data_IF_575715269580
#
_entry.id   IF_575715269580
#
_cell.length_a   1.000
_cell.length_b   1.000
_cell.length_c   1.000
_cell.angle_alpha   90.00
_cell.angle_beta   90.00
_cell.angle_gamma   90.00
#
_symmetry.space_group_name_H-M   'P 1'
#
loop_
_entity.id
_entity.type
_entity.pdbx_description
1 polymer ?
#
# COMPACT_ATOMS: atom_id res chain seq x y z
N UNK A 1 1.98 7.21 36.21
CA UNK A 1 0.18 6.48 36.30
C UNK A 1 0.17 8.00 35.21
N UNK A 2 0.39 7.89 33.65
CA UNK A 2 0.00 8.77 32.69
C UNK A 2 -0.91 8.39 32.18
N UNK A 3 -1.87 8.80 32.39
CA UNK A 3 -3.03 8.87 31.54
C UNK A 3 -3.08 9.88 30.45
N UNK A 4 -2.72 9.05 29.06
CA UNK A 4 -2.79 9.89 28.09
C UNK A 4 -4.42 10.38 27.23
N UNK A 5 -4.50 11.37 27.50
CA UNK A 5 -5.71 11.95 27.01
C UNK A 5 -6.01 11.69 25.69
N UNK A 6 -7.35 11.41 25.11
CA UNK A 6 -7.67 11.56 23.84
C UNK A 6 -8.55 12.27 23.33
N UNK A 7 -8.02 13.81 23.74
CA UNK A 7 -8.90 14.98 23.22
C UNK A 7 -7.99 15.91 22.25
N UNK A 8 -6.93 15.03 22.11
CA UNK A 8 -6.52 16.52 20.62
C UNK A 8 -7.45 15.35 19.39
N UNK A 9 -8.70 15.94 19.18
CA UNK A 9 -8.81 16.34 17.74
C UNK A 9 -8.55 17.73 17.25
N UNK A 10 -8.01 17.53 15.67
CA UNK A 10 -8.15 19.23 15.64
C UNK A 10 -9.37 19.74 15.37
N UNK A 11 -9.37 21.37 15.74
CA UNK A 11 -10.65 22.06 15.53
C UNK A 11 -11.26 22.16 13.95
N UNK A 12 -12.56 22.41 14.03
CA UNK A 12 -13.42 22.31 12.97
C UNK A 12 -12.64 22.93 11.54
N UNK A 13 -12.75 22.77 10.56
CA UNK A 13 -11.81 23.78 9.59
C UNK A 13 -12.02 22.77 8.05
N UNK A 14 -12.32 21.19 7.92
CA UNK A 14 -12.61 20.82 6.87
C UNK A 14 -12.85 19.26 7.30
N UNK A 15 -14.65 18.56 7.12
CA UNK A 15 -15.43 17.66 7.36
C UNK A 15 -14.57 16.42 6.74
N UNK A 16 -13.87 16.38 7.70
CA UNK A 16 -12.79 14.48 7.80
C UNK A 16 -13.60 13.45 7.64
N UNK A 17 -14.92 14.06 8.43
CA UNK A 17 -16.08 12.74 8.65
C UNK A 17 -16.45 12.24 7.74
N UNK A 18 -16.65 12.55 6.44
CA UNK A 18 -17.38 12.13 5.30
C UNK A 18 -15.89 11.26 4.61
N UNK A 19 -14.49 11.18 4.46
CA UNK A 19 -14.09 10.78 3.65
C UNK A 19 -13.76 9.36 4.04
N UNK A 20 -14.13 8.42 3.05
CA UNK A 20 -14.24 7.26 3.45
C UNK A 20 -12.70 6.40 3.83
N UNK A 21 -11.85 6.50 3.59
CA UNK A 21 -10.75 6.39 4.20
C UNK A 21 -10.07 6.54 5.47
N UNK A 22 -10.69 7.86 5.95
CA UNK A 22 -10.38 8.48 7.34
C UNK A 22 -11.32 7.54 8.01
N UNK A 23 -12.63 7.25 8.23
CA UNK A 23 -13.57 6.59 8.52
C UNK A 23 -12.63 4.84 8.91
N UNK A 24 -12.30 4.36 7.60
CA UNK A 24 -11.75 2.98 7.44
C UNK A 24 -10.63 2.90 8.57
N UNK A 25 -9.85 3.90 8.37
CA UNK A 25 -8.73 4.16 9.67
C UNK A 25 -8.59 4.70 10.92
N UNK A 26 -10.06 5.08 10.83
CA UNK A 26 -10.63 5.50 12.49
C UNK A 26 -11.34 4.20 13.34
N UNK A 27 -11.88 3.04 12.43
CA UNK A 27 -12.41 2.12 12.87
C UNK A 27 -12.25 0.75 14.33
N UNK A 28 -11.26 1.64 14.79
CA UNK A 28 -10.45 0.56 16.05
C UNK A 28 -10.28 -0.84 15.67
N UNK A 29 -10.03 -1.38 14.52
CA UNK A 29 -10.09 -2.75 13.51
C UNK A 29 -9.01 -2.55 12.84
N UNK A 30 -8.04 -3.71 12.53
CA UNK A 30 -7.77 -3.58 11.27
C UNK A 30 -8.95 -3.80 9.95
N UNK A 31 -8.57 -2.43 9.08
CA UNK A 31 -8.66 -2.60 7.59
C UNK A 31 -8.36 -3.62 7.26
N UNK A 32 -8.75 -4.03 5.73
CA UNK A 32 -8.11 -5.14 5.06
C UNK A 32 -8.21 -4.20 3.16
N UNK A 33 -6.85 -4.57 2.75
CA UNK A 33 -6.36 -3.58 1.58
C UNK A 33 -6.22 -4.98 0.47
N UNK A 34 -7.22 -4.65 -0.49
CA UNK A 34 -7.47 -5.48 -1.79
C UNK A 34 -6.61 -5.25 -2.59
N UNK A 35 -5.73 -5.82 -3.36
CA UNK A 35 -4.44 -5.27 -4.23
C UNK A 35 -4.80 -6.00 -5.83
N UNK A 36 -5.21 -4.74 -6.93
CA UNK A 36 -5.61 -5.02 -7.74
C UNK A 36 -4.56 -4.52 -9.00
N UNK A 37 -3.88 -5.56 -9.67
CA UNK A 37 -3.01 -5.23 -10.86
C UNK A 37 -3.16 -5.27 -11.75
N UNK A 38 -3.60 -3.68 -12.59
CA UNK A 38 -4.10 -3.98 -13.69
C UNK A 38 -2.65 -3.99 -14.94
N UNK A 39 -2.36 -5.17 -14.85
CA UNK A 39 -1.05 -5.54 -15.91
C UNK A 39 -1.50 -6.42 -17.19
N UNK A 40 -0.97 -5.92 -18.28
CA UNK A 40 -1.43 -7.27 -19.60
C UNK A 40 -1.48 -9.25 -19.44
N UNK A 41 -0.05 -9.01 -18.75
CA UNK A 41 -0.02 -10.41 -18.14
C UNK A 41 -1.22 -11.04 -16.99
N UNK A 42 -1.94 -9.72 -16.50
CA UNK A 42 -2.95 -10.33 -15.28
C UNK A 42 -4.17 -11.06 -16.07
N UNK A 43 -4.29 -10.43 -17.37
CA UNK A 43 -5.79 -10.63 -18.18
C UNK A 43 -5.47 -10.92 -19.48
N UNK A 44 -4.32 -12.03 -19.70
CA UNK A 44 -3.89 -12.11 -20.98
C UNK A 44 -4.88 -12.84 -22.19
N UNK A 45 -5.87 -13.10 -21.61
CA UNK A 45 -6.86 -13.82 -22.84
C UNK A 45 -8.01 -13.19 -23.56
N UNK A 46 -7.31 -11.66 -23.76
CA UNK A 46 -8.67 -10.79 -24.34
C UNK A 46 -8.05 -9.24 -24.36
N UNK A 47 -8.66 -8.72 -25.29
CA UNK A 47 -8.55 -7.13 -26.14
C UNK A 47 -8.11 -6.05 -24.56
N UNK A 48 -8.05 -5.29 -24.92
CA UNK A 48 -8.15 -3.94 -23.93
C UNK A 48 -8.93 -3.87 -23.78
N UNK A 49 -10.67 -3.25 -23.84
CA UNK A 49 -11.63 -3.31 -23.53
C UNK A 49 -11.77 -5.11 -22.10
N UNK A 50 -11.79 -6.06 -22.90
CA UNK A 50 -11.40 -6.80 -21.62
C UNK A 50 -10.88 -7.15 -20.78
N UNK A 51 -9.66 -6.55 -20.74
CA UNK A 51 -8.61 -6.13 -19.66
C UNK A 51 -8.72 -5.06 -18.44
N UNK A 52 -9.85 -4.42 -18.86
CA UNK A 52 -10.56 -3.34 -18.70
C UNK A 52 -11.85 -3.57 -17.47
N UNK A 53 -12.43 -4.54 -18.32
CA UNK A 53 -14.16 -5.02 -17.78
C UNK A 53 -13.09 -6.08 -16.55
N UNK A 54 -12.23 -6.66 -17.31
CA UNK A 54 -11.81 -8.00 -16.11
C UNK A 54 -11.52 -7.41 -14.82
N UNK A 55 -10.42 -6.15 -14.96
CA UNK A 55 -9.83 -5.39 -14.06
C UNK A 55 -10.54 -5.06 -13.16
N UNK A 56 -11.85 -4.07 -13.65
CA UNK A 56 -13.05 -3.76 -12.88
C UNK A 56 -13.95 -4.56 -12.37
N UNK A 57 -14.52 -5.87 -13.26
CA UNK A 57 -15.11 -6.89 -12.60
C UNK A 57 -14.34 -7.68 -11.10
N UNK A 58 -12.93 -7.40 -11.17
CA UNK A 58 -11.78 -7.94 -10.00
C UNK A 58 -12.41 -7.05 -8.85
N UNK A 59 -12.49 -6.16 -9.10
CA UNK A 59 -11.90 -4.82 -8.00
C UNK A 59 -13.39 -4.62 -7.34
N UNK A 60 -14.44 -5.05 -7.87
CA UNK A 60 -16.04 -5.20 -7.85
C UNK A 60 -15.63 -6.53 -6.51
N UNK A 61 -15.50 -7.61 -7.23
CA UNK A 61 -15.16 -8.37 -5.98
C UNK A 61 -14.59 -8.61 -5.09
N UNK A 62 -13.59 -7.88 -4.76
CA UNK A 62 -12.87 -7.34 -3.75
C UNK A 62 -13.71 -6.86 -2.90
N UNK A 63 -14.22 -5.64 -3.34
CA UNK A 63 -15.10 -5.05 -2.69
C UNK A 63 -16.70 -5.92 -2.18
N UNK A 64 -16.96 -6.36 -2.63
CA UNK A 64 -17.86 -7.45 -2.53
C UNK A 64 -17.36 -8.96 -1.08
N UNK A 65 -16.04 -9.17 -1.36
CA UNK A 65 -15.12 -9.91 -0.43
C UNK A 65 -14.40 -8.73 0.54
N UNK A 66 -15.12 -7.79 0.80
CA UNK A 66 -15.39 -6.76 1.93
C UNK A 66 -13.88 -6.08 2.27
N UNK A 67 -13.20 -6.05 0.93
CA UNK A 67 -12.05 -5.07 0.90
C UNK A 67 -12.55 -3.46 2.01
N UNK A 68 -11.72 -2.80 2.33
CA UNK A 68 -12.06 -1.62 3.20
C UNK A 68 -11.43 -0.69 2.32
N UNK A 69 -10.53 -1.25 1.70
CA UNK A 69 -9.46 -0.18 0.44
C UNK A 69 -9.05 -1.52 -0.88
N UNK A 70 -8.96 -0.70 -1.82
CA UNK A 70 -8.39 -1.11 -3.06
C UNK A 70 -7.44 -0.26 -3.16
N UNK A 71 -6.04 -1.46 -3.69
CA UNK A 71 -4.81 -0.48 -4.33
C UNK A 71 -4.36 -0.97 -5.49
N UNK A 72 -4.30 0.18 -6.62
CA UNK A 72 -4.57 -0.10 -7.94
C UNK A 72 -3.58 0.27 -8.74
N UNK A 73 -2.61 -0.72 -8.96
CA UNK A 73 -1.16 -0.53 -9.94
C UNK A 73 -1.12 -0.70 -10.84
N UNK A 74 -0.26 0.08 -11.66
CA UNK A 74 -0.04 -0.37 -13.12
C UNK A 74 1.35 -1.12 -13.34
N UNK A 75 2.01 -1.15 -12.73
CA UNK A 75 3.39 -1.74 -13.07
C UNK A 75 3.83 -3.42 -12.42
N UNK A 76 4.31 -4.09 -13.24
CA UNK A 76 4.52 -5.55 -13.26
C UNK A 76 5.82 -5.62 -12.03
N UNK A 77 4.93 -6.11 -11.11
CA UNK A 77 6.40 -6.68 -10.11
C UNK A 77 6.90 -7.98 -10.39
N UNK A 78 6.77 -8.23 -11.47
CA UNK A 78 7.29 -9.70 -12.31
C UNK A 78 8.77 -9.43 -12.12
N UNK A 79 10.17 -10.34 -11.85
CA UNK A 79 11.13 -10.38 -12.52
C UNK A 79 11.43 -10.51 -14.08
N UNK A 80 12.22 -9.52 -14.67
CA UNK A 80 12.72 -8.80 -15.30
C UNK A 80 11.34 -8.35 -16.22
N UNK A 81 10.12 -8.08 -15.64
CA UNK A 81 9.21 -6.91 -16.54
C UNK A 81 10.07 -5.67 -16.81
N UNK A 82 9.62 -5.01 -18.04
CA UNK A 82 10.14 -3.36 -18.20
C UNK A 82 9.36 -2.82 -17.49
N UNK A 83 9.65 -1.54 -16.84
CA UNK A 83 8.46 -0.29 -16.24
C UNK A 83 7.77 0.16 -17.31
N UNK A 84 5.94 0.37 -16.83
CA UNK A 84 5.66 0.96 -18.01
C UNK A 84 6.18 2.46 -18.32
N UNK A 85 6.03 2.89 -19.21
CA UNK A 85 6.28 4.44 -19.81
C UNK A 85 4.95 4.90 -19.08
N UNK A 86 5.04 6.46 -19.27
CA UNK A 86 4.07 7.20 -18.20
C UNK A 86 2.50 7.08 -18.79
N UNK A 87 2.64 7.19 -20.47
CA UNK A 87 1.44 6.66 -21.42
C UNK A 87 0.53 5.30 -20.90
N UNK A 88 1.57 4.48 -20.50
CA UNK A 88 1.17 2.94 -20.70
C UNK A 88 0.10 2.92 -19.22
N UNK A 89 1.33 3.48 -18.01
CA UNK A 89 0.46 3.47 -16.44
C UNK A 89 -0.33 4.35 -16.66
N UNK A 90 -0.90 5.28 -16.96
CA UNK A 90 -1.66 6.05 -17.19
C UNK A 90 -3.18 5.31 -17.56
N UNK A 91 -2.83 4.74 -19.16
CA UNK A 91 -3.52 3.97 -19.59
C UNK A 91 -4.34 2.93 -19.04
N UNK A 92 -3.72 2.00 -18.34
CA UNK A 92 -3.73 0.96 -17.44
C UNK A 92 -4.55 1.68 -15.79
N UNK A 93 -4.48 2.51 -15.30
CA UNK A 93 -4.55 2.92 -13.90
C UNK A 93 -6.20 4.05 -13.88
N UNK A 94 -5.99 4.77 -14.94
CA UNK A 94 -6.61 5.72 -14.81
C UNK A 94 -8.31 5.40 -15.25
N UNK A 95 -8.43 4.77 -16.14
CA UNK A 95 -9.85 3.87 -16.46
C UNK A 95 -10.46 2.88 -15.32
N UNK A 96 -9.59 2.49 -14.86
CA UNK A 96 -10.12 1.23 -13.60
C UNK A 96 -10.55 1.97 -12.72
N UNK A 97 -9.47 3.22 -12.16
CA UNK A 97 -9.97 3.81 -11.33
C UNK A 97 -11.04 4.53 -10.89
N UNK A 98 -11.75 5.19 -12.39
CA UNK A 98 -12.62 6.01 -12.63
C UNK A 98 -13.83 4.93 -12.78
N UNK A 99 -13.98 3.67 -12.99
CA UNK A 99 -14.63 2.91 -13.29
C UNK A 99 -15.12 2.19 -12.29
N UNK A 100 -13.83 2.35 -11.08
CA UNK A 100 -13.87 1.73 -9.59
C UNK A 100 -14.95 2.61 -8.63
N UNK A 101 -14.58 3.89 -8.95
CA UNK A 101 -14.73 5.12 -7.98
C UNK A 101 -16.50 5.27 -8.39
N UNK A 102 -17.12 4.90 -9.41
CA UNK A 102 -19.01 4.53 -9.62
C UNK A 102 -19.45 3.71 -8.93
N UNK A 103 -18.82 2.40 -8.73
CA UNK A 103 -19.40 1.06 -9.06
C UNK A 103 -19.08 0.85 -6.82
N UNK A 104 -18.09 0.99 -6.72
CA UNK A 104 -18.00 0.94 -5.10
C UNK A 104 -17.58 2.14 -4.03
N UNK A 105 -17.93 1.71 -3.02
CA UNK A 105 -18.28 2.58 -1.73
C UNK A 105 -16.62 2.45 -1.09
N UNK A 106 -15.97 1.51 -1.45
CA UNK A 106 -14.60 1.23 -1.00
C UNK A 106 -13.54 2.12 -1.71
N UNK A 107 -12.94 3.10 -0.91
CA UNK A 107 -11.90 4.20 -0.95
C UNK A 107 -10.68 3.21 -1.92
N UNK A 108 -10.19 3.85 -2.76
CA UNK A 108 -9.72 3.48 -3.76
C UNK A 108 -7.97 3.95 -3.62
N UNK A 109 -7.13 3.29 -3.32
CA UNK A 109 -5.45 3.99 -3.62
C UNK A 109 -4.89 3.87 -4.57
N UNK A 110 -4.23 4.65 -5.40
CA UNK A 110 -2.99 4.52 -6.49
C UNK A 110 -1.72 4.07 -5.82
N UNK A 111 -1.08 2.68 -6.40
CA UNK A 111 0.57 2.75 -6.35
C UNK A 111 1.09 3.06 -7.06
N UNK A 112 1.92 3.93 -7.11
CA UNK A 112 2.68 5.08 -7.98
C UNK A 112 3.50 5.69 -7.35
N UNK A 113 4.45 5.96 -8.20
CA UNK A 113 5.77 6.77 -7.40
C UNK A 113 5.98 7.75 -8.59
N UNK A 114 5.15 8.01 -9.94
CA UNK A 114 4.96 9.37 -10.51
C UNK A 114 4.32 10.38 -10.25
N UNK A 115 4.75 11.70 -10.09
CA UNK A 115 3.17 12.94 -9.82
C UNK A 115 2.16 12.39 -11.01
N UNK A 116 2.63 12.44 -12.11
CA UNK A 116 1.59 12.45 -13.08
C UNK A 116 0.41 11.68 -13.05
N UNK A 117 1.13 10.07 -12.54
CA UNK A 117 -0.16 9.21 -12.30
C UNK A 117 -0.94 9.64 -10.61
N UNK A 118 -0.15 10.30 -9.71
CA UNK A 118 -1.00 10.24 -8.60
C UNK A 118 -2.22 11.67 -9.14
N UNK A 119 -1.60 12.53 -9.56
CA UNK A 119 -2.53 13.85 -10.02
C UNK A 119 -3.76 13.27 -10.77
N UNK A 120 -3.59 12.16 -12.39
CA UNK A 120 -4.45 12.22 -12.99
C UNK A 120 -5.15 10.56 -12.12
N UNK A 121 -4.91 9.88 -11.50
CA UNK A 121 -5.89 9.01 -10.77
C UNK A 121 -6.46 9.43 -9.41
N UNK A 122 -6.05 10.72 -8.75
CA UNK A 122 -6.93 11.48 -7.78
C UNK A 122 -7.72 12.37 -8.43
N UNK A 123 -7.76 12.32 -9.69
CA UNK A 123 -8.84 13.19 -10.29
C UNK A 123 -10.13 12.47 -10.57
N UNK A 124 -9.39 10.98 -10.94
CA UNK A 124 -10.37 10.03 -11.54
C UNK A 124 -10.94 9.12 -10.26
N UNK A 125 -11.23 9.95 -8.55
CA UNK A 125 -11.69 9.41 -8.12
C UNK A 125 -10.72 8.21 -6.87
N UNK A 126 -9.41 8.35 -6.75
CA UNK A 126 -8.42 7.64 -6.11
C UNK A 126 -8.43 8.63 -4.59
N UNK A 127 -8.40 8.04 -3.37
CA UNK A 127 -8.47 8.69 -2.34
C UNK A 127 -7.61 8.55 -1.25
N UNK A 128 -6.37 7.90 -2.11
CA UNK A 128 -4.99 7.84 -1.62
C UNK A 128 -4.15 7.90 -2.41
N UNK A 129 -2.70 7.83 -2.49
CA UNK A 129 -1.49 7.55 -2.93
C UNK A 129 -0.40 6.51 -2.12
N UNK A 130 -0.43 5.48 -2.46
CA UNK A 130 0.40 4.11 -2.28
C UNK A 130 1.86 4.44 -3.17
N UNK A 131 2.98 5.41 -2.09
CA UNK A 131 4.09 5.23 -2.65
C UNK A 131 5.59 4.80 -2.23
N UNK A 132 5.76 3.54 -3.07
CA UNK A 132 6.80 2.47 -2.80
C UNK A 132 8.04 3.48 -2.34
N UNK A 133 8.73 4.80 -3.24
CA UNK A 133 9.56 5.78 -2.86
C UNK A 133 9.61 6.65 -1.97
N UNK A 134 8.36 6.53 -1.33
CA UNK A 134 8.45 7.48 0.06
C UNK A 134 8.60 8.99 -0.98
N UNK A 135 7.44 9.27 -2.00
CA UNK A 135 7.80 10.67 -2.24
C UNK A 135 9.52 11.51 -2.25
N UNK A 136 10.01 10.37 -3.26
CA UNK A 136 11.41 10.66 -3.57
C UNK A 136 11.84 11.08 -5.14
N UNK A 137 10.60 10.56 -5.83
CA UNK A 137 10.81 10.80 -7.04
C UNK A 137 10.54 12.27 -7.61
N UNK A 138 11.15 13.05 -8.36
CA UNK A 138 10.82 14.16 -8.52
C UNK A 138 9.51 14.93 -9.17
N UNK A 139 9.12 15.86 -8.43
CA UNK A 139 7.82 16.48 -8.00
C UNK A 139 6.60 15.72 -7.81
N UNK A 140 6.91 14.64 -7.24
CA UNK A 140 6.14 13.94 -6.32
C UNK A 140 5.46 14.38 -4.90
N UNK A 141 6.79 14.85 -4.19
CA UNK A 141 6.19 15.76 -2.87
C UNK A 141 5.19 16.84 -2.86
N UNK A 142 5.61 17.94 -3.82
CA UNK A 142 4.67 18.91 -4.19
C UNK A 142 3.35 18.52 -4.60
N UNK A 143 3.34 17.28 -5.53
CA UNK A 143 1.96 16.93 -5.68
C UNK A 143 1.39 16.46 -5.01
N UNK A 144 1.75 15.31 -4.25
CA UNK A 144 0.87 15.07 -3.11
C UNK A 144 0.53 15.90 -2.00
N UNK A 145 1.48 16.85 -1.72
CA UNK A 145 0.90 17.95 -0.56
C UNK A 145 -0.44 18.89 -1.64
N UNK A 146 -0.11 19.29 -2.86
CA UNK A 146 -1.34 19.80 -3.58
C UNK A 146 -2.47 19.19 -3.24
N UNK A 147 -2.44 17.56 -3.62
CA UNK A 147 -3.75 16.56 -3.38
C UNK A 147 -4.41 16.58 -2.43
N UNK A 148 -3.74 17.13 -1.54
CA UNK A 148 -4.61 16.65 -0.43
C UNK A 148 -5.29 15.66 0.24
N UNK A 149 -4.83 14.21 -0.36
CA UNK A 149 -5.04 13.14 0.17
C UNK A 149 -4.27 12.48 0.54
N UNK A 150 -5.07 11.14 1.62
CA UNK A 150 -3.33 10.21 2.28
C UNK A 150 -2.39 9.68 1.29
N UNK A 151 -1.31 9.74 2.04
CA UNK A 151 -0.33 9.07 1.46
C UNK A 151 0.63 8.00 2.09
N UNK A 152 0.77 6.36 2.08
CA UNK A 152 1.85 5.60 2.17
C UNK A 152 2.75 6.02 2.18
N UNK A 153 4.15 6.21 2.95
CA UNK A 153 5.52 6.43 2.84
C UNK A 153 6.09 5.24 2.90
N UNK A 154 6.73 4.26 1.87
CA UNK A 154 7.47 3.20 2.14
C UNK A 154 8.90 3.46 2.35
N UNK A 155 9.60 2.27 3.23
CA UNK A 155 10.94 2.11 3.06
C UNK A 155 11.30 0.95 2.30
N UNK A 156 12.67 1.05 1.01
CA UNK A 156 12.86 0.39 0.20
C UNK A 156 14.69 0.82 0.19
N UNK A 157 14.74 -0.28 0.41
CA UNK A 157 16.70 -0.03 0.31
C UNK A 157 16.93 -0.35 -1.28
N UNK A 158 17.61 0.73 -1.96
CA UNK A 158 18.24 0.70 -3.70
C UNK A 158 16.65 1.28 -4.10
N UNK A 159 16.94 0.74 -5.62
CA UNK A 159 15.59 0.35 -6.61
C UNK A 159 14.58 -0.52 -6.28
N UNK A 160 13.47 -0.73 -7.13
CA UNK A 160 13.34 -2.10 -6.93
C UNK A 160 13.67 -3.46 -7.76
N UNK A 161 14.76 -3.00 -8.82
CA UNK A 161 15.49 -3.85 -9.66
C UNK A 161 16.55 -4.31 -9.26
N UNK A 162 17.10 -3.67 -7.88
CA UNK A 162 18.51 -3.67 -7.32
C UNK A 162 18.41 -4.43 -6.00
N UNK A 163 17.26 -3.89 -5.64
CA UNK A 163 16.78 -4.33 -3.48
C UNK A 163 17.16 -5.47 -2.96
N UNK A 164 17.22 -6.45 -4.07
CA UNK A 164 17.15 -7.60 -3.72
C UNK A 164 18.75 -8.27 -3.53
N UNK A 165 19.93 -7.29 -4.46
CA UNK A 165 21.06 -7.64 -4.60
C UNK A 165 21.73 -7.45 -2.90
N UNK A 166 22.19 -8.41 -1.90
CA UNK A 166 23.27 -8.18 -0.75
C UNK A 166 22.49 -7.21 -0.11
N UNK A 167 21.11 -7.24 0.42
CA UNK A 167 20.67 -5.91 0.81
C UNK A 167 21.28 -5.96 2.39
N UNK A 168 22.03 -4.91 2.78
CA UNK A 168 22.92 -5.37 4.27
C UNK A 168 21.82 -3.89 5.46
N UNK A 169 22.29 -4.02 6.39
CA UNK A 169 22.10 -3.13 7.44
C UNK A 169 22.36 -3.43 8.23
N UNK A 170 23.24 -2.12 9.45
CA UNK A 170 23.37 -2.66 10.75
C UNK A 170 22.44 -3.02 11.44
N UNK A 171 21.68 -1.86 11.36
CA UNK A 171 20.14 -2.48 12.17
C UNK A 171 18.91 -2.12 11.39
N UNK A 172 18.28 -3.20 10.68
CA UNK A 172 17.34 -2.58 9.88
C UNK A 172 15.90 -1.84 10.80
N UNK A 173 15.66 -2.13 11.61
CA UNK A 173 14.45 -1.52 12.91
C UNK A 173 14.85 -0.29 12.66
N UNK A 174 15.98 0.12 13.17
CA UNK A 174 16.83 1.64 13.66
C UNK A 174 16.67 1.97 11.79
N UNK A 175 17.01 1.36 11.26
CA UNK A 175 17.17 2.55 9.79
C UNK A 175 16.23 2.71 8.93
N UNK A 176 15.18 1.62 9.25
CA UNK A 176 13.92 1.51 8.55
C UNK A 176 13.06 2.83 9.57
N UNK A 177 13.11 2.69 10.65
CA UNK A 177 12.06 3.72 11.42
C UNK A 177 13.20 5.09 11.42
N UNK A 178 14.13 5.42 11.23
CA UNK A 178 14.84 6.46 11.12
C UNK A 178 14.69 7.49 9.50
N UNK A 179 14.64 6.44 8.87
CA UNK A 179 14.35 6.57 7.00
C UNK A 179 12.92 7.46 7.01
N UNK A 180 11.83 6.58 7.92
CA UNK A 180 10.31 6.73 7.63
C UNK A 180 9.95 8.40 7.96
N UNK A 181 10.62 8.65 9.56
CA UNK A 181 10.64 9.84 10.40
C UNK A 181 11.32 11.20 9.68
N UNK A 182 12.72 10.61 8.86
CA UNK A 182 12.91 11.77 7.91
C UNK A 182 11.66 11.72 6.51
N UNK A 183 11.26 11.17 6.30
CA UNK A 183 10.23 11.06 4.87
C UNK A 183 9.18 11.86 5.40
N UNK A 184 8.71 11.44 6.61
CA UNK A 184 7.11 11.80 7.57
C UNK A 184 7.39 13.74 7.54
N UNK A 185 8.95 13.87 8.22
CA UNK A 185 9.60 15.39 8.67
C UNK A 185 9.54 16.27 7.24
N UNK A 186 9.76 15.83 6.08
CA UNK A 186 9.90 16.23 4.77
C UNK A 186 8.29 16.27 4.02
N UNK A 187 7.71 15.73 4.53
CA UNK A 187 6.32 15.60 4.24
C UNK A 187 5.11 17.10 5.04
N UNK A 188 5.74 16.70 6.50
CA UNK A 188 4.96 17.65 6.81
C UNK A 188 5.53 19.09 6.89
N UNK A 189 7.31 19.05 5.97
CA UNK A 189 7.30 20.84 5.85
C UNK A 189 6.80 21.26 4.66
N UNK A 190 6.52 20.22 3.55
CA UNK A 190 5.96 20.75 2.45
C UNK A 190 4.33 20.61 2.75
N UNK A 191 3.85 20.67 3.62
CA UNK A 191 2.47 20.83 4.21
C UNK A 191 1.71 19.90 4.01
N UNK A 192 2.08 18.48 3.65
CA UNK A 192 1.19 17.38 4.19
C UNK A 192 0.58 17.40 5.54
N UNK A 193 -0.72 17.19 6.04
CA UNK A 193 -1.27 16.97 7.36
C UNK A 193 -0.71 15.52 7.80
N UNK A 194 -0.33 15.53 9.47
CA UNK A 194 0.24 14.19 9.86
C UNK A 194 -1.22 13.30 9.47
N UNK A 195 -2.11 13.49 9.98
CA UNK A 195 -3.67 12.78 9.62
C UNK A 195 -3.57 12.76 8.18
N UNK A 196 -2.69 12.61 7.47
CA UNK A 196 -2.74 11.75 6.51
C UNK A 196 -1.53 11.29 6.02
N UNK A 197 -0.45 10.83 6.53
CA UNK A 197 0.38 10.11 6.74
C UNK A 197 0.58 8.62 7.04
N UNK A 198 0.87 7.77 6.51
CA UNK A 198 0.97 6.30 6.39
C UNK A 198 2.10 5.96 6.26
N UNK A 199 2.79 4.87 6.72
CA UNK A 199 4.28 4.32 6.90
C UNK A 199 4.30 2.92 6.73
N UNK A 200 4.76 2.55 5.70
CA UNK A 200 5.37 0.94 5.60
C UNK A 200 6.46 0.82 5.61
N UNK A 201 6.86 -0.46 6.46
CA UNK A 201 8.56 -0.90 6.47
C UNK A 201 9.06 -1.55 5.43
N UNK A 202 8.04 -1.75 4.10
CA UNK A 202 8.72 -2.70 3.06
C UNK A 202 9.12 -3.81 3.22
N UNK A 203 8.21 -4.98 3.68
CA UNK A 203 8.49 -6.06 3.59
C UNK A 203 8.55 -6.81 2.29
N UNK A 204 9.99 -7.32 2.05
CA UNK A 204 10.46 -7.70 0.72
C UNK A 204 10.87 -6.90 -0.24
N UNK A 205 11.29 -5.70 0.24
CA UNK A 205 11.83 -4.58 -0.11
C UNK A 205 13.08 -4.35 0.24
N UNK A 206 14.14 -4.87 -0.59
CA UNK A 206 15.73 -4.76 -0.43
C UNK A 206 16.29 -5.65 1.54
N UNK A 207 15.48 -6.82 2.19
CA UNK A 207 15.25 -7.22 2.97
C UNK A 207 15.78 -8.98 3.39
N UNK A 208 16.78 -9.41 3.54
CA UNK A 208 16.73 -10.51 4.09
C UNK A 208 15.06 -11.21 5.29
N UNK A 209 15.57 -12.26 4.67
CA UNK A 209 13.91 -13.19 5.82
C UNK A 209 14.55 -12.76 6.78
N UNK A 210 15.67 -12.55 7.89
CA UNK A 210 16.13 -12.27 9.28
C UNK A 210 15.62 -10.87 9.23
N UNK A 211 15.96 -9.73 8.49
CA UNK A 211 15.34 -8.70 8.79
C UNK A 211 14.10 -8.24 8.81
N UNK A 212 13.70 -9.34 7.38
CA UNK A 212 11.58 -9.14 7.94
C UNK A 212 11.53 -9.67 9.28
N UNK A 213 12.00 -10.39 9.51
CA UNK A 213 11.54 -11.30 11.36
C UNK A 213 11.80 -10.32 11.90
N UNK A 214 12.75 -9.66 12.21
CA UNK A 214 13.23 -8.37 13.21
C UNK A 214 12.44 -7.35 13.19
N UNK A 215 11.72 -7.05 11.59
CA UNK A 215 10.80 -5.86 11.70
C UNK A 215 9.44 -5.92 12.44
N UNK A 216 8.98 -7.27 11.96
CA UNK A 216 7.80 -7.98 12.32
C UNK A 216 7.69 -8.04 13.49
N UNK A 217 8.90 -8.41 14.60
CA UNK A 217 9.40 -8.24 16.02
C UNK A 217 8.96 -7.36 16.86
N UNK A 218 9.14 -6.15 15.74
CA UNK A 218 9.72 -5.11 16.41
C UNK A 218 8.59 -3.84 15.84
N UNK A 219 7.08 -4.35 15.32
CA UNK A 219 6.31 -3.18 14.79
C UNK A 219 5.94 -2.46 15.71
N UNK A 220 5.51 -3.01 16.42
CA UNK A 220 5.00 -1.98 17.86
C UNK A 220 6.20 -0.30 17.88
N UNK A 221 7.36 -0.91 17.76
CA UNK A 221 8.54 0.45 17.61
C UNK A 221 7.90 1.66 16.63
N UNK A 222 7.59 0.68 15.28
CA UNK A 222 7.40 1.67 14.37
C UNK A 222 5.81 2.90 14.79
N UNK A 223 5.08 2.58 15.54
CA UNK A 223 3.67 2.72 16.37
C UNK A 223 4.07 4.06 17.14
N UNK A 224 5.52 4.38 17.59
CA UNK A 224 5.73 5.08 17.91
C UNK A 224 6.24 6.52 16.79
N UNK A 225 6.24 6.01 15.82
CA UNK A 225 6.19 7.85 14.79
C UNK A 225 4.92 8.28 14.85
N UNK A 226 3.55 7.47 15.40
CA UNK A 226 2.37 8.47 15.76
C UNK A 226 1.22 8.50 14.76
N UNK A 227 1.49 7.84 13.51
CA UNK A 227 0.91 7.38 12.09
C UNK A 227 0.29 5.88 12.01
N UNK A 228 -0.37 5.83 11.62
CA UNK A 228 -0.72 4.29 11.33
C UNK A 228 0.61 4.27 9.86
N UNK A 229 0.67 2.72 10.40
CA UNK A 229 1.73 1.62 9.33
C UNK A 229 1.16 1.27 8.27
N UNK A 230 1.24 0.79 7.60
CA UNK A 230 1.71 -0.41 6.51
C UNK A 230 2.21 -1.24 6.17
N UNK A 231 1.91 -2.79 5.99
CA UNK A 231 2.97 -4.21 6.21
C UNK A 231 2.67 -4.99 5.00
N UNK A 232 2.88 -4.84 3.99
CA UNK A 232 2.93 -5.62 2.59
C UNK A 232 3.68 -7.15 3.01
N UNK A 233 2.78 -8.35 3.43
CA UNK A 233 3.15 -9.43 3.99
C UNK A 233 2.73 -10.35 2.63
N UNK A 234 3.61 -11.45 2.27
CA UNK A 234 2.90 -12.34 1.45
C UNK A 234 2.74 -13.71 2.33
N UNK A 235 2.12 -14.71 2.34
CA UNK A 235 1.41 -15.90 3.16
C UNK A 235 2.83 -17.34 2.87
N UNK A 236 2.80 -16.78 1.80
CA UNK A 236 4.66 -17.65 1.31
C UNK A 236 5.67 -17.57 1.90
N UNK A 237 6.02 -16.08 1.69
CA UNK A 237 6.81 -15.41 2.00
C UNK A 237 7.34 -15.87 3.80
N UNK A 238 6.36 -14.78 4.66
CA UNK A 238 6.46 -15.34 5.62
C UNK A 238 5.96 -17.12 6.41
N UNK A 239 5.00 -17.88 6.20
CA UNK A 239 5.20 -19.10 6.53
C UNK A 239 6.52 -19.82 6.14
N UNK A 240 6.74 -19.59 4.85
CA UNK A 240 8.38 -19.92 4.55
C UNK A 240 9.83 -19.60 5.49
N UNK A 241 9.58 -17.74 5.93
CA UNK A 241 10.79 -17.79 6.85
C UNK A 241 10.38 -17.96 7.91
N UNK A 242 9.46 -18.25 8.69
CA UNK A 242 9.00 -18.79 10.23
C UNK A 242 9.32 -20.38 10.38
N UNK A 243 8.53 -21.13 8.88
CA UNK A 243 8.43 -22.50 8.99
C UNK A 243 9.64 -23.20 9.12
N UNK A 244 11.03 -22.55 8.09
CA UNK A 244 12.13 -22.90 7.43
C UNK A 244 11.74 -23.69 6.10
N UNK A 245 10.56 -24.35 5.57
CA UNK A 245 9.93 -24.65 4.45
C UNK A 245 9.44 -24.28 3.38
N UNK A 246 10.47 -24.05 2.51
CA UNK A 246 9.81 -23.58 1.51
C UNK A 246 8.87 -24.77 0.71
N UNK A 247 7.73 -23.77 0.42
CA UNK A 247 6.16 -24.56 0.23
C UNK A 247 6.30 -25.54 -1.18
N UNK A 248 6.08 -26.26 -0.84
CA UNK A 248 5.67 -27.94 -1.49
C UNK A 248 3.76 -27.69 -2.21
N UNK A 249 3.71 -27.80 -3.36
CA UNK A 249 2.63 -27.55 -3.92
C UNK A 249 1.67 -28.78 -3.41
N UNK A 250 0.46 -28.20 -2.31
CA UNK A 250 -0.48 -29.56 -2.80
C UNK A 250 -1.53 -29.44 -3.67
N UNK A 251 -1.34 -31.30 -3.92
CA UNK A 251 -2.50 -31.64 -4.50
C UNK A 251 -3.51 -31.70 -3.84
N UNK A 252 -5.20 -31.66 -4.36
CA UNK A 252 -6.00 -32.32 -3.35
C UNK A 252 -7.18 -31.29 -4.01
N UNK A 253 -8.48 -31.91 -4.59
CA UNK A 253 -9.35 -30.72 -4.77
C UNK A 253 -10.51 -30.32 -2.99
N UNK A 254 -11.20 -29.55 -3.23
CA UNK A 254 -11.59 -28.86 -2.15
C UNK A 254 -12.22 -27.83 -1.65
N UNK A 255 -13.09 -27.27 -1.93
CA UNK A 255 -13.45 -25.90 -1.49
C UNK A 255 -12.47 -24.64 -0.66
N UNK A 256 -12.54 -24.00 -1.96
CA UNK A 256 -11.46 -22.57 -1.65
C UNK A 256 -11.15 -22.00 -0.08
N UNK A 257 -10.50 -21.50 0.72
CA UNK A 257 -10.94 -20.74 1.82
C UNK A 257 -10.40 -19.33 1.21
N UNK A 258 -10.94 -18.37 0.76
CA UNK A 258 -10.00 -16.83 0.36
C UNK A 258 -10.20 -15.97 2.23
N UNK A 259 -9.19 -14.97 2.00
CA UNK A 259 -8.74 -14.03 3.43
C UNK A 259 -7.91 -14.46 4.30
N UNK A 260 -7.14 -13.49 5.42
CA UNK A 260 -7.76 -12.22 5.27
C UNK A 260 -5.80 -11.29 5.17
N UNK A 261 -6.47 -10.14 4.95
CA UNK A 261 -5.19 -9.12 5.07
C UNK A 261 -5.30 -8.55 6.35
N UNK A 262 -4.20 -8.11 7.14
CA UNK A 262 -4.03 -7.41 8.50
C UNK A 262 -4.00 -6.25 8.35
N UNK A 263 -5.14 -5.22 8.80
CA UNK A 263 -4.61 -3.73 9.69
C UNK A 263 -4.40 -3.89 11.24
N UNK A 264 -4.63 -3.12 11.81
CA UNK A 264 -4.79 -2.94 13.51
C UNK A 264 -5.01 -1.49 13.06
N UNK A 265 -5.81 -1.20 14.57
CA UNK A 265 -6.14 -0.19 14.77
C UNK A 265 -6.31 0.06 16.70
N UNK A 266 -5.26 -0.18 16.92
CA UNK A 266 -3.99 0.96 17.95
C UNK A 266 -3.26 0.14 18.29
N UNK A 267 -2.03 1.22 17.92
CA UNK A 267 -1.49 1.69 17.20
C UNK A 267 -2.02 0.93 15.50
N UNK A 268 -1.85 1.32 14.53
CA UNK A 268 -2.28 1.24 13.30
C UNK A 268 -1.22 0.57 12.63
N UNK A 269 -1.55 -0.82 11.69
CA UNK A 269 -0.62 -0.75 10.74
C UNK A 269 -1.22 -1.62 9.75
N UNK A 270 -0.89 -1.52 8.38
CA UNK A 270 -1.73 -1.84 6.96
C UNK A 270 -1.64 -2.53 6.24
N UNK A 271 -1.71 -3.91 6.51
CA UNK A 271 -1.34 -4.84 5.34
C UNK A 271 -1.40 -5.14 4.31
N UNK A 272 -0.84 -5.37 3.56
CA UNK A 272 -1.06 -5.99 1.85
C UNK A 272 -0.49 -7.32 1.68
N UNK A 273 -0.99 -8.19 1.10
CA UNK A 273 -0.66 -9.37 0.65
C UNK A 273 -1.08 -9.61 -0.89
N UNK A 274 0.28 -9.94 -1.74
CA UNK A 274 0.37 -10.18 -2.75
C UNK A 274 0.38 -11.88 -3.42
N UNK A 275 -0.74 -12.19 -3.79
CA UNK A 275 -0.45 -13.49 -4.84
C UNK A 275 -1.58 -14.63 -4.22
N UNK A 276 -2.23 -15.45 -4.68
CA UNK A 276 -3.02 -16.22 -4.71
C UNK A 276 -2.47 -18.05 -5.42
N UNK A 277 -2.90 -18.56 -4.37
CA UNK A 277 -2.91 -20.05 -4.61
C UNK A 277 -3.76 -20.83 -4.15
#
# INVERSE_FOLDING_TARGET
>A
MTVLDLRNCPPAGTDISTHPLARALAARRPVVGGILNVTPDSFSDGGRFDSLDRAVAHGCTLAAEGADLIDVGGESTRPGSRPPTLAEELARVVPVVEALAQRTPVPLSVDTSRPEVMRAAVAAGASMVNDVRALRSPGALEVAAELGVPVCLMHMQRSPETMQQDPRYRDVVVEVRTFLAERMRACLDAGIRQEHLVVDPGFGFGKTPAHNVALLASLDGLHSLGVPVMVGLSRKSVLGQLTGRTAQAPGGTGRRPHRPVFVSSAPASIATLKDPS
#
